data_IF_543287179679
#
_entry.id   IF_543287179679
#
_cell.length_a   1.000
_cell.length_b   1.000
_cell.length_c   1.000
_cell.angle_alpha   90.00
_cell.angle_beta   90.00
_cell.angle_gamma   90.00
#
_symmetry.space_group_name_H-M   'P 1'
#
loop_
_entity.id
_entity.type
_entity.pdbx_description
1 polymer ?
#
# COMPACT_ATOMS: atom_id res chain seq x y z
N UNK A 1 16.98 -4.24 -0.66
CA UNK A 1 16.20 -3.32 -2.18
C UNK A 1 16.48 -3.51 -3.68
N UNK A 2 17.68 -3.64 -4.08
CA UNK A 2 17.95 -4.21 -5.49
C UNK A 2 17.46 -5.74 -5.59
N UNK A 3 16.99 -6.39 -5.15
CA UNK A 3 15.98 -7.47 -5.72
C UNK A 3 14.80 -7.05 -6.20
N UNK A 4 14.11 -6.21 -5.39
CA UNK A 4 12.85 -5.40 -5.71
C UNK A 4 13.21 -4.87 -6.93
N UNK A 5 13.92 -3.48 -7.07
CA UNK A 5 13.95 -3.16 -8.08
C UNK A 5 14.14 -3.77 -9.25
N UNK A 6 14.97 -5.02 -9.29
CA UNK A 6 14.56 -5.91 -10.49
C UNK A 6 13.69 -6.83 -10.89
N UNK A 7 12.41 -6.68 -9.94
CA UNK A 7 11.26 -7.08 -10.07
C UNK A 7 10.14 -6.42 -10.73
N UNK A 8 9.37 -6.79 -11.84
CA UNK A 8 8.77 -6.61 -13.01
C UNK A 8 7.94 -5.57 -12.41
N UNK A 9 6.95 -4.43 -12.11
CA UNK A 9 6.20 -3.53 -12.21
C UNK A 9 5.08 -4.02 -12.35
N UNK A 10 4.87 -4.48 -13.82
CA UNK A 10 3.82 -5.16 -14.58
C UNK A 10 3.06 -6.35 -13.55
N UNK A 11 4.16 -7.20 -13.01
CA UNK A 11 4.06 -8.64 -12.55
C UNK A 11 3.01 -8.19 -11.12
N UNK A 12 3.85 -7.14 -10.33
CA UNK A 12 3.44 -6.63 -9.16
C UNK A 12 1.53 -5.95 -9.33
N UNK A 13 1.51 -5.08 -10.36
CA UNK A 13 -0.09 -4.67 -11.00
C UNK A 13 -0.68 -5.98 -10.80
N UNK A 14 0.09 -6.95 -11.58
CA UNK A 14 -1.23 -8.21 -11.94
C UNK A 14 -1.38 -8.65 -10.57
N UNK A 15 -0.29 -8.91 -9.88
CA UNK A 15 -0.85 -9.49 -8.63
C UNK A 15 -1.69 -8.95 -7.67
N UNK A 16 -1.57 -7.30 -7.25
CA UNK A 16 -2.67 -6.28 -7.11
C UNK A 16 -3.75 -6.76 -7.71
N UNK A 17 -4.12 -6.77 -9.15
CA UNK A 17 -5.59 -7.07 -9.61
C UNK A 17 -6.08 -8.27 -9.01
N UNK A 18 -5.46 -9.28 -9.19
CA UNK A 18 -5.49 -10.58 -8.64
C UNK A 18 -6.18 -10.42 -7.35
N UNK A 19 -5.62 -9.97 -6.37
CA UNK A 19 -5.84 -10.10 -5.29
C UNK A 19 -7.17 -9.13 -5.01
N UNK A 20 -7.14 -7.83 -5.75
CA UNK A 20 -8.51 -7.08 -5.12
C UNK A 20 -9.69 -7.85 -5.84
N UNK A 21 -9.65 -8.30 -6.86
CA UNK A 21 -11.02 -9.80 -7.57
C UNK A 21 -11.43 -10.44 -6.48
N UNK A 22 -10.12 -11.08 -5.91
CA UNK A 22 -10.37 -12.23 -4.89
C UNK A 22 -11.15 -11.96 -3.94
N UNK A 23 -10.67 -10.56 -2.67
CA UNK A 23 -11.45 -9.87 -1.48
C UNK A 23 -12.85 -9.42 -2.18
N UNK A 24 -13.35 -9.16 -3.47
CA UNK A 24 -14.51 -8.73 -3.53
C UNK A 24 -15.48 -10.24 -3.88
N UNK A 25 -14.74 -11.20 -4.16
CA UNK A 25 -15.43 -12.94 -3.83
C UNK A 25 -15.77 -13.34 -2.94
N UNK A 26 -14.38 -12.92 -2.24
CA UNK A 26 -14.42 -14.02 -1.05
C UNK A 26 -14.66 -13.55 0.28
N UNK A 27 -15.59 -14.12 1.19
CA UNK A 27 -15.86 -13.30 2.46
C UNK A 27 -15.11 -14.21 3.58
N UNK A 28 -15.21 -13.76 4.62
CA UNK A 28 -14.95 -14.12 5.79
C UNK A 28 -13.30 -14.19 6.13
N UNK A 29 -12.28 -15.22 7.02
CA UNK A 29 -11.35 -15.55 6.88
C UNK A 29 -9.99 -15.76 5.52
N UNK A 30 -10.97 -16.18 4.15
CA UNK A 30 -9.96 -16.44 2.79
C UNK A 30 -10.43 -14.93 2.55
N UNK A 31 -10.98 -13.94 2.55
CA UNK A 31 -11.19 -12.76 1.59
C UNK A 31 -10.59 -11.41 2.43
N UNK A 32 -10.32 -11.66 4.09
CA UNK A 32 -9.76 -11.29 4.87
C UNK A 32 -7.95 -11.38 4.82
N UNK A 33 -7.69 -12.65 4.43
CA UNK A 33 -6.37 -13.42 3.95
C UNK A 33 -6.16 -12.78 2.76
N UNK A 34 -6.68 -12.42 2.07
CA UNK A 34 -6.71 -12.22 0.15
C UNK A 34 -6.43 -10.11 0.69
N UNK A 35 -6.86 -9.23 1.65
CA UNK A 35 -6.51 -8.41 1.70
C UNK A 35 -5.34 -7.77 1.90
N UNK A 36 -4.73 -8.54 2.73
CA UNK A 36 -3.37 -8.96 3.79
C UNK A 36 -2.58 -8.99 2.80
N UNK A 37 -2.74 -10.22 1.51
CA UNK A 37 -2.29 -10.26 0.29
C UNK A 37 -1.98 -8.69 -0.88
N UNK A 38 -3.01 -8.12 -1.23
CA UNK A 38 -3.26 -7.50 -1.83
C UNK A 38 -2.37 -6.15 -1.27
N UNK A 39 -2.40 -6.09 0.17
CA UNK A 39 -1.81 -4.56 0.69
C UNK A 39 0.21 -5.33 0.49
N UNK A 40 0.34 -6.29 0.71
CA UNK A 40 1.27 -6.91 1.20
C UNK A 40 2.59 -6.67 -0.67
N UNK A 41 1.74 -6.65 -1.85
CA UNK A 41 2.07 -5.98 -3.01
C UNK A 41 2.22 -4.50 -2.99
N UNK A 42 1.00 -4.58 -2.88
CA UNK A 42 0.51 -2.60 -2.76
C UNK A 42 1.90 -2.06 -2.43
N UNK A 43 2.02 -2.81 -1.17
CA UNK A 43 3.60 -1.78 -0.40
C UNK A 43 4.69 -2.13 -0.82
N UNK A 44 4.82 -3.18 -1.56
CA UNK A 44 6.23 -4.00 -2.57
C UNK A 44 6.02 -2.93 -3.08
N UNK A 45 4.87 -2.05 -4.18
CA UNK A 45 5.18 -1.28 -5.56
C UNK A 45 5.70 0.08 -5.03
N UNK A 46 5.11 0.25 -3.99
CA UNK A 46 5.81 1.69 -3.23
C UNK A 46 6.81 1.88 -3.08
N UNK A 47 7.62 0.95 -1.95
CA UNK A 47 8.60 0.80 -1.51
C UNK A 47 9.81 0.80 -2.75
N UNK A 48 9.56 -0.39 -4.33
CA UNK A 48 9.92 0.07 -5.34
C UNK A 48 9.91 1.45 -5.93
N UNK A 49 8.84 1.74 -6.35
CA UNK A 49 8.50 3.55 -6.33
C UNK A 49 9.69 4.38 -5.62
N UNK A 50 9.36 4.29 -4.35
CA UNK A 50 10.37 5.15 -3.54
C UNK A 50 11.98 4.57 -3.86
N UNK A 51 11.89 3.61 -4.30
CA UNK A 51 13.47 2.73 -4.25
C UNK A 51 13.92 3.46 -5.66
N UNK A 52 13.11 3.84 -6.48
CA UNK A 52 13.86 4.42 -8.04
C UNK A 52 13.87 5.84 -8.12
N UNK A 53 13.15 6.45 -6.92
CA UNK A 53 13.82 8.04 -7.03
C UNK A 53 15.69 7.96 -5.90
N UNK A 54 16.19 7.08 -5.97
CA UNK A 54 16.93 7.36 -5.02
C UNK A 54 18.07 7.66 -5.50
N UNK A 55 18.65 7.51 -6.61
CA UNK A 55 19.60 8.58 -7.28
C UNK A 55 19.31 9.02 -7.97
N UNK A 56 18.31 10.34 -7.84
CA UNK A 56 18.12 10.88 -8.59
C UNK A 56 17.69 12.36 -6.77
N UNK A 57 17.76 11.74 -6.05
CA UNK A 57 17.06 12.61 -4.69
C UNK A 57 17.99 11.91 -3.61
N UNK A 58 19.47 11.47 -3.27
CA UNK A 58 19.60 10.45 -2.34
C UNK A 58 19.42 11.22 -1.11
N UNK A 59 19.38 12.44 -0.84
CA UNK A 59 19.13 13.55 0.47
C UNK A 59 17.81 12.96 0.69
N UNK A 60 16.81 13.17 0.15
CA UNK A 60 15.47 12.87 0.38
C UNK A 60 15.04 11.83 0.58
N UNK A 61 15.50 10.93 0.35
CA UNK A 61 15.49 9.19 0.11
C UNK A 61 15.90 8.86 1.69
N UNK A 62 17.32 9.06 1.73
CA UNK A 62 17.82 8.66 3.00
C UNK A 62 17.39 9.56 4.45
N UNK A 63 16.51 10.57 4.13
CA UNK A 63 15.62 11.53 4.95
C UNK A 63 13.98 10.88 5.73
N UNK A 64 13.82 9.83 4.69
CA UNK A 64 12.37 9.17 4.50
C UNK A 64 12.05 8.14 4.48
N UNK A 65 13.27 7.46 3.75
CA UNK A 65 13.08 5.64 3.76
C UNK A 65 12.39 5.00 4.92
N UNK A 66 13.53 5.48 6.20
CA UNK A 66 12.89 4.84 7.80
C UNK A 66 11.57 4.99 8.13
N UNK A 67 11.00 6.22 7.99
CA UNK A 67 9.32 6.29 7.75
C UNK A 67 8.78 6.14 7.26
N UNK A 68 8.90 6.12 5.79
CA UNK A 68 8.15 4.92 4.59
C UNK A 68 8.59 3.92 5.21
N UNK A 69 9.47 3.09 5.28
CA UNK A 69 9.90 1.37 6.13
C UNK A 69 8.46 1.54 7.08
N UNK A 70 8.45 2.53 8.47
CA UNK A 70 7.69 2.28 9.49
C UNK A 70 6.36 2.58 9.01
N UNK A 71 5.72 2.89 8.54
CA UNK A 71 4.36 3.05 7.79
C UNK A 71 4.05 1.75 7.03
N UNK A 72 4.43 1.43 6.35
CA UNK A 72 5.06 -0.28 5.40
C UNK A 72 4.69 -1.46 7.20
N UNK A 73 5.55 -1.17 7.86
CA UNK A 73 5.29 -2.25 8.43
C UNK A 73 3.89 -2.21 9.45
N UNK A 74 3.32 -0.82 9.80
CA UNK A 74 2.51 -0.08 10.66
C UNK A 74 1.02 -0.68 10.05
N UNK A 75 0.55 -0.95 8.64
CA UNK A 75 -0.56 -1.43 7.45
C UNK A 75 -0.21 -2.69 7.91
N UNK A 76 1.12 -3.83 7.22
CA UNK A 76 1.06 -5.26 7.28
C UNK A 76 0.38 -5.48 9.53
N UNK A 77 1.16 -5.04 10.12
CA UNK A 77 0.52 -5.14 11.30
C UNK A 77 -0.74 -4.89 11.62
N UNK A 78 -1.30 -3.81 10.86
CA UNK A 78 -2.87 -4.01 11.06
C UNK A 78 -3.89 -4.74 10.55
N UNK A 79 -3.13 -5.13 9.48
CA UNK A 79 -3.98 -6.08 8.45
C UNK A 79 -4.01 -7.25 9.43
N UNK A 80 -2.53 -7.74 9.51
CA UNK A 80 -2.44 -9.17 10.15
C UNK A 80 -2.79 -9.08 11.82
N UNK A 81 -2.88 -7.98 12.35
CA UNK A 81 -3.95 -8.35 13.83
C UNK A 81 -5.38 -8.81 13.05
N UNK A 82 -5.59 -7.92 12.36
CA UNK A 82 -7.37 -7.88 11.40
C UNK A 82 -7.73 -9.83 11.14
N UNK A 83 -6.51 -10.23 10.17
CA UNK A 83 -6.56 -11.79 10.11
C UNK A 83 -6.32 -12.59 11.25
N UNK A 84 -6.01 -12.46 12.21
CA UNK A 84 -5.82 -13.09 13.40
C UNK A 84 -6.98 -13.41 14.10
N UNK A 85 -7.99 -11.91 14.57
CA UNK A 85 -8.89 -11.94 14.92
C UNK A 85 -9.89 -12.37 14.18
N UNK A 86 -10.17 -12.26 12.59
CA UNK A 86 -10.68 -13.24 12.05
C UNK A 86 -10.71 -14.45 12.18
N UNK A 87 -9.54 -15.30 12.17
CA UNK A 87 -9.49 -16.83 12.67
C UNK A 87 -9.94 -17.06 14.44
N UNK A 88 -9.81 -15.88 15.00
CA UNK A 88 -10.38 -16.44 16.40
C UNK A 88 -11.91 -15.94 16.50
N UNK A 89 -12.40 -15.19 15.96
CA UNK A 89 -14.18 -15.32 15.33
C UNK A 89 -14.57 -16.50 14.83
N UNK A 90 -14.04 -17.21 14.18
CA UNK A 90 -14.21 -18.65 13.42
C UNK A 90 -14.17 -19.87 14.58
N UNK A 91 -13.07 -19.88 15.32
CA UNK A 91 -13.25 -20.20 16.85
C UNK A 91 -13.97 -20.40 18.05
N UNK A 92 -14.48 -19.18 17.72
CA UNK A 92 -15.08 -18.61 19.28
C UNK A 92 -16.72 -17.46 18.57
N UNK A 93 -16.97 -17.79 17.80
CA UNK A 93 -18.42 -16.86 17.80
C UNK A 93 -19.27 -16.81 18.61
N UNK A 94 -19.65 -15.43 18.53
CA UNK A 94 -20.54 -14.74 19.69
C UNK A 94 -19.53 -14.17 20.78
N UNK A 95 -18.67 -14.20 21.06
CA UNK A 95 -17.64 -13.95 22.16
C UNK A 95 -17.71 -12.46 22.25
N UNK A 96 -17.45 -11.78 20.99
CA UNK A 96 -17.36 -10.16 20.47
C UNK A 96 -18.64 -9.31 20.21
N UNK A 97 -19.34 -8.72 20.98
CA UNK A 97 -20.58 -7.70 20.25
C UNK A 97 -20.11 -7.39 19.07
N UNK A 98 -21.32 -7.50 18.14
CA UNK A 98 -21.50 -6.56 16.72
C UNK A 98 -21.04 -4.86 16.40
N UNK A 99 -21.04 -4.32 17.82
CA UNK A 99 -20.79 -2.96 17.54
C UNK A 99 -18.99 -3.09 18.24
N UNK A 100 -18.70 -3.89 18.68
CA UNK A 100 -17.36 -3.76 18.60
C UNK A 100 -16.72 -4.09 17.40
N UNK A 101 -17.28 -5.05 16.67
CA UNK A 101 -16.89 -5.52 15.63
C UNK A 101 -16.63 -4.35 14.22
N UNK A 102 -17.77 -3.55 14.28
CA UNK A 102 -18.10 -2.40 13.67
C UNK A 102 -17.09 -1.18 13.81
N UNK A 103 -16.62 -1.20 14.99
CA UNK A 103 -15.64 0.39 15.73
C UNK A 103 -14.72 -0.44 15.10
N UNK A 104 -14.20 -2.11 15.28
CA UNK A 104 -12.67 -2.18 14.57
C UNK A 104 -12.44 -1.90 13.36
N UNK A 105 -13.57 -2.14 12.56
CA UNK A 105 -13.67 -2.08 10.81
C UNK A 105 -13.75 -0.29 10.37
N UNK A 106 -14.37 0.45 11.33
CA UNK A 106 -13.68 1.64 11.36
C UNK A 106 -12.49 2.36 11.41
N UNK A 107 -12.60 1.52 12.45
CA UNK A 107 -10.81 2.39 13.41
C UNK A 107 -9.70 1.55 11.79
N UNK A 108 -9.37 0.32 11.34
CA UNK A 108 -9.37 0.01 10.78
C UNK A 108 -9.07 0.92 9.18
N UNK A 109 -10.13 1.04 9.34
CA UNK A 109 -9.99 1.86 7.77
C UNK A 109 -9.43 3.55 7.91
N UNK A 110 -10.08 4.08 9.27
CA UNK A 110 -9.29 5.20 9.61
C UNK A 110 -7.84 5.22 9.24
N UNK A 111 -7.37 4.29 10.34
CA UNK A 111 -5.71 4.02 9.86
C UNK A 111 -5.32 3.88 8.97
N UNK A 112 -5.71 3.05 8.07
CA UNK A 112 -5.60 3.09 6.69
C UNK A 112 -5.37 4.37 6.00
N UNK A 113 -6.40 5.38 5.58
CA UNK A 113 -6.77 6.29 5.35
C UNK A 113 -5.59 7.13 5.89
N UNK A 114 -5.21 6.95 6.79
CA UNK A 114 -4.26 8.54 7.70
C UNK A 114 -2.67 7.64 6.78
N UNK A 115 -2.62 6.39 6.94
CA UNK A 115 -1.32 6.04 6.46
C UNK A 115 -1.23 5.62 5.26
N UNK A 116 -2.14 5.81 4.27
CA UNK A 116 -1.84 5.73 3.14
C UNK A 116 -2.05 7.04 2.66
N UNK A 117 -3.05 8.05 2.95
CA UNK A 117 -2.58 9.78 2.58
C UNK A 117 -0.74 9.78 2.76
N UNK A 118 -0.81 9.33 4.14
CA UNK A 118 0.89 10.13 4.43
C UNK A 118 2.11 9.27 3.35
N UNK A 119 1.64 7.75 2.97
CA UNK A 119 2.45 7.46 2.03
C UNK A 119 2.62 8.01 0.88
N UNK A 120 1.32 8.48 0.65
CA UNK A 120 1.30 9.32 -1.06
C UNK A 120 1.72 10.47 -1.38
N UNK A 121 1.73 11.21 0.10
CA UNK A 121 2.69 12.44 0.38
C UNK A 121 4.13 12.42 0.38
N UNK A 122 4.33 11.06 0.94
CA UNK A 122 5.87 10.99 1.14
C UNK A 122 6.71 10.90 -0.70
N UNK A 123 5.48 9.66 -1.27
CA UNK A 123 6.19 9.03 -2.79
C UNK A 123 5.83 10.78 -3.38
N UNK A 124 4.94 11.65 -3.84
CA UNK A 124 4.79 12.53 -4.36
C UNK A 124 6.39 13.47 -4.17
N UNK A 125 6.64 13.79 -2.64
CA UNK A 125 7.56 14.57 -2.78
C UNK A 125 8.76 13.96 -3.00
N UNK A 126 8.50 12.88 -2.84
CA UNK A 126 10.20 11.73 -3.46
C UNK A 126 10.06 12.39 -4.88
N UNK A 127 9.05 12.11 -6.14
CA UNK A 127 9.05 12.15 -7.29
C UNK A 127 9.25 13.68 -7.77
N UNK A 128 8.68 14.36 -7.26
CA UNK A 128 9.02 15.86 -7.13
C UNK A 128 10.32 16.19 -7.23
N UNK A 129 11.50 15.38 -6.51
CA UNK A 129 12.29 15.52 -5.96
C UNK A 129 13.53 15.71 -7.54
N UNK A 130 12.77 14.62 -8.32
CA UNK A 130 13.22 14.03 -9.56
C UNK A 130 13.01 14.46 -10.57
N UNK A 131 12.06 15.81 -10.82
CA UNK A 131 11.40 16.34 -11.54
C UNK A 131 12.16 17.74 -11.75
N UNK A 132 11.73 18.35 -12.90
CA UNK A 132 12.14 19.87 -12.68
C UNK A 132 10.18 20.48 -11.96
N UNK A 133 10.35 21.54 -11.57
CA UNK A 133 9.19 22.30 -11.07
C UNK A 133 8.12 22.34 -12.55
N UNK A 134 8.53 22.78 -13.39
CA UNK A 134 7.48 22.45 -14.34
C UNK A 134 6.99 21.31 -15.08
N UNK A 135 7.56 20.83 -15.14
CA UNK A 135 7.32 19.36 -14.98
C UNK A 135 6.36 18.48 -14.28
N UNK A 136 6.72 18.74 -13.17
CA UNK A 136 5.90 18.11 -12.09
C UNK A 136 4.84 18.68 -11.65
N UNK A 137 5.03 19.71 -11.94
CA UNK A 137 3.35 21.20 -11.73
C UNK A 137 2.79 19.89 -12.81
N UNK A 138 2.97 20.48 -14.19
CA UNK A 138 2.16 19.30 -15.30
C UNK A 138 1.70 17.87 -14.97
N UNK A 139 2.48 17.32 -14.65
CA UNK A 139 2.22 15.82 -14.56
C UNK A 139 1.55 15.38 -13.08
N UNK A 140 1.88 16.39 -12.34
CA UNK A 140 1.77 15.67 -10.35
C UNK A 140 0.08 14.89 -10.30
N UNK A 141 -0.89 15.57 -11.14
CA UNK A 141 -2.94 15.03 -11.27
C UNK A 141 -2.39 13.57 -11.72
N UNK A 142 -1.64 12.66 -12.80
CA UNK A 142 -1.65 11.29 -13.24
C UNK A 142 -0.58 11.29 -12.43
N UNK A 143 0.28 11.44 -11.89
CA UNK A 143 0.95 10.93 -11.15
C UNK A 143 0.16 11.03 -9.58
N UNK A 144 -0.30 11.37 -8.85
CA UNK A 144 -1.21 11.32 -8.11
C UNK A 144 -2.44 10.29 -7.81
N UNK A 145 -2.90 10.11 -9.55
CA UNK A 145 -4.24 9.10 -9.68
C UNK A 145 -3.11 7.46 -9.78
N UNK A 146 -1.76 7.54 -10.54
CA UNK A 146 -1.12 6.71 -10.66
C UNK A 146 -1.19 5.79 -9.54
N UNK A 147 -0.09 6.67 -8.24
CA UNK A 147 0.02 6.29 -6.78
C UNK A 147 -1.47 5.71 -6.49
N UNK A 148 -2.32 6.59 -5.91
CA UNK A 148 -3.77 5.70 -5.91
C UNK A 148 -4.78 4.84 -6.28
N UNK A 149 -4.08 4.37 -7.50
CA UNK A 149 -4.74 3.46 -8.46
C UNK A 149 -3.63 2.74 -8.88
N UNK A 150 -2.52 1.75 -7.36
CA UNK A 150 -1.24 1.41 -7.46
C UNK A 150 -1.09 0.47 -8.76
N UNK A 151 -2.54 -0.24 -9.16
CA UNK A 151 -2.06 -1.59 -10.01
C UNK A 151 -2.23 -1.03 -11.02
N UNK A 152 -2.98 0.07 -11.86
CA UNK A 152 -2.86 0.68 -12.61
C UNK A 152 -1.24 1.46 -12.75
N UNK A 153 -1.25 2.26 -12.07
CA UNK A 153 0.25 2.75 -11.47
C UNK A 153 1.73 1.97 -11.81
N UNK A 154 1.53 0.36 -11.27
CA UNK A 154 2.45 -0.65 -11.86
C UNK A 154 2.49 -0.97 -12.81
N UNK A 155 1.18 -1.04 -13.97
CA UNK A 155 1.38 -1.28 -15.06
C UNK A 155 1.98 -0.33 -16.35
N UNK A 156 1.43 0.62 -15.62
CA UNK A 156 1.73 1.42 -16.90
C UNK A 156 3.16 2.62 -16.46
N UNK A 157 3.59 2.32 -15.26
CA UNK A 157 5.08 3.29 -15.30
C UNK A 157 6.29 2.59 -14.93
N UNK A 158 6.13 1.46 -16.21
CA UNK A 158 6.97 0.66 -16.44
C UNK A 158 8.40 1.54 -17.90
N UNK A 159 8.20 2.31 -18.19
CA UNK A 159 8.76 2.96 -19.07
C UNK A 159 9.57 4.09 -18.43
#
# INVERSE_FOLDING_TARGET
MDALNKFPSVVLGLLMVCGFIFTQVLDGLVGTAFVLYTMLFWELWYLKVLGSTREKATEYYDGVVGRFKASVWMILSVETLFLLLSVLFVFVPNVVPDAVIGMAKSARFLAHSVLFIWQISMLMNAIATTMSAEEYKSERGKIALMLVFAPIGAITMHN
#
